data_IF_502494118588
#
_entry.id   IF_502494118588
#
_cell.length_a   1.000
_cell.length_b   1.000
_cell.length_c   1.000
_cell.angle_alpha   90.00
_cell.angle_beta   90.00
_cell.angle_gamma   90.00
#
_symmetry.space_group_name_H-M   'P 1'
#
loop_
_entity.id
_entity.type
_entity.pdbx_description
1 polymer ?
#
# COMPACT_ATOMS: atom_id res chain seq x y z
N UNK A 1 -10.96 -24.18 25.16
CA UNK A 1 -11.96 -23.04 25.49
C UNK A 1 -11.89 -21.68 24.57
N UNK A 2 -13.10 -21.28 24.34
CA UNK A 2 -12.99 -20.38 23.13
C UNK A 2 -12.93 -19.14 23.81
N UNK A 3 -11.64 -18.00 23.32
CA UNK A 3 -11.45 -16.87 24.29
C UNK A 3 -12.66 -16.42 23.87
N UNK A 4 -13.67 -16.28 25.12
CA UNK A 4 -14.50 -14.91 24.29
C UNK A 4 -14.28 -13.78 24.80
N UNK A 5 -13.58 -13.11 23.37
CA UNK A 5 -13.34 -11.89 23.07
C UNK A 5 -14.61 -10.96 23.07
N UNK A 6 -13.93 -10.00 24.00
CA UNK A 6 -14.94 -8.16 24.05
C UNK A 6 -15.27 -8.05 22.39
N UNK A 7 -16.43 -7.77 22.34
CA UNK A 7 -17.29 -7.12 20.81
C UNK A 7 -16.50 -5.69 20.56
N UNK A 8 -16.45 -5.57 19.49
CA UNK A 8 -15.29 -4.96 19.17
C UNK A 8 -15.98 -3.94 17.86
N UNK A 9 -16.40 -2.99 18.12
CA UNK A 9 -17.35 -2.26 17.24
C UNK A 9 -17.00 -1.89 15.61
N UNK A 10 -15.31 -1.62 15.33
CA UNK A 10 -14.75 -1.72 13.94
C UNK A 10 -14.86 -2.66 13.70
N UNK A 11 -14.67 -4.26 14.22
CA UNK A 11 -14.53 -5.58 13.71
C UNK A 11 -16.02 -5.64 12.51
N UNK A 12 -17.07 -4.35 12.72
CA UNK A 12 -18.18 -4.74 12.26
C UNK A 12 -18.18 -3.74 10.95
N UNK A 13 -17.90 -2.72 11.73
CA UNK A 13 -17.76 -1.29 10.98
C UNK A 13 -16.58 -0.93 10.22
N UNK A 14 -16.33 -1.64 9.28
CA UNK A 14 -15.04 -1.70 8.57
C UNK A 14 -14.89 -1.58 7.20
N UNK A 15 -16.02 -0.53 6.53
CA UNK A 15 -15.72 0.72 5.83
C UNK A 15 -14.93 1.52 5.70
N UNK A 16 -14.72 2.09 4.75
CA UNK A 16 -14.14 3.74 5.08
C UNK A 16 -14.99 4.40 5.73
N UNK A 17 -15.96 4.57 5.75
CA UNK A 17 -17.24 5.29 6.21
C UNK A 17 -17.03 5.34 7.67
N UNK A 18 -16.96 4.61 8.32
CA UNK A 18 -16.36 3.96 9.68
C UNK A 18 -15.29 4.60 10.68
N UNK A 19 -14.42 5.27 9.30
CA UNK A 19 -12.56 5.02 9.91
C UNK A 19 -13.11 6.88 10.00
N UNK A 20 -13.64 7.42 8.70
CA UNK A 20 -14.07 8.65 8.72
C UNK A 20 -14.50 9.06 9.95
N UNK A 21 -15.30 8.22 10.37
CA UNK A 21 -16.45 8.73 11.56
C UNK A 21 -15.85 9.17 12.85
N UNK A 22 -15.15 8.02 12.87
CA UNK A 22 -14.04 7.31 14.23
C UNK A 22 -13.15 9.12 13.87
N UNK A 23 -12.58 9.31 13.32
CA UNK A 23 -12.01 10.87 13.17
C UNK A 23 -12.03 11.82 13.07
N UNK A 24 -13.57 12.36 12.53
CA UNK A 24 -14.10 13.31 12.65
C UNK A 24 -14.51 13.68 14.24
N UNK A 25 -15.29 12.15 14.90
CA UNK A 25 -15.67 12.35 16.39
C UNK A 25 -14.11 12.19 17.25
N UNK A 26 -13.17 11.94 16.60
CA UNK A 26 -12.09 12.23 18.12
C UNK A 26 -11.16 13.69 17.61
N UNK A 27 -11.63 14.81 15.88
CA UNK A 27 -11.51 15.79 16.08
C UNK A 27 -12.33 16.24 16.34
N UNK A 28 -13.74 16.07 16.81
CA UNK A 28 -14.92 17.05 17.70
C UNK A 28 -14.35 17.46 18.91
N UNK A 29 -13.72 16.22 19.90
CA UNK A 29 -13.14 16.19 20.86
C UNK A 29 -12.61 17.75 20.98
N UNK A 30 -11.70 17.80 20.03
CA UNK A 30 -10.23 18.79 20.12
C UNK A 30 -11.04 20.12 20.72
N UNK A 31 -12.20 21.31 20.28
CA UNK A 31 -12.57 21.92 20.75
C UNK A 31 -12.52 22.41 22.26
N UNK A 32 -12.32 23.53 22.87
CA UNK A 32 -12.22 23.91 23.96
C UNK A 32 -13.74 23.66 25.01
N UNK A 33 -14.35 23.34 24.40
CA UNK A 33 -16.13 23.61 24.56
C UNK A 33 -16.14 22.18 25.51
N UNK A 34 -15.34 21.27 24.59
CA UNK A 34 -15.71 19.81 24.79
C UNK A 34 -14.62 18.88 26.39
N UNK A 35 -13.66 19.84 26.55
CA UNK A 35 -12.95 19.63 27.63
C UNK A 35 -13.75 19.46 29.03
N UNK A 36 -14.52 19.89 29.17
CA UNK A 36 -15.76 19.62 30.38
C UNK A 36 -16.07 17.91 30.38
N UNK A 37 -16.65 17.60 29.25
CA UNK A 37 -17.43 16.89 29.11
C UNK A 37 -16.33 15.63 29.21
N UNK A 38 -15.17 15.49 28.87
CA UNK A 38 -13.46 14.08 28.54
C UNK A 38 -12.81 15.14 28.18
N UNK A 39 -11.69 15.28 29.37
CA UNK A 39 -10.45 16.34 29.53
C UNK A 39 -9.14 14.93 28.89
N UNK A 40 -9.69 13.76 28.49
CA UNK A 40 -8.62 12.83 28.46
C UNK A 40 -9.14 12.97 26.54
N UNK A 41 -9.74 13.03 25.97
CA UNK A 41 -10.23 12.83 25.20
C UNK A 41 -10.02 14.00 24.55
N UNK A 42 -10.36 15.04 25.20
CA UNK A 42 -9.66 16.74 24.30
C UNK A 42 -8.75 16.91 24.42
N UNK A 43 -7.82 16.44 25.45
CA UNK A 43 -6.08 16.33 25.33
C UNK A 43 -6.12 15.23 23.68
N UNK A 44 -6.21 14.00 23.84
CA UNK A 44 -5.52 13.36 22.46
C UNK A 44 -6.37 13.97 21.67
N UNK A 45 -7.32 14.47 21.34
CA UNK A 45 -7.64 14.96 20.05
C UNK A 45 -6.86 16.68 19.73
N UNK A 46 -6.57 17.19 20.89
CA UNK A 46 -5.59 18.50 20.60
C UNK A 46 -4.01 18.32 20.33
N UNK A 47 -3.72 17.04 20.85
CA UNK A 47 -2.21 16.23 20.19
C UNK A 47 -2.41 15.65 18.85
N UNK A 48 -3.65 14.93 18.56
CA UNK A 48 -3.75 14.61 17.13
C UNK A 48 -4.02 16.06 16.08
N UNK A 49 -4.93 16.86 16.39
CA UNK A 49 -4.55 18.25 15.29
C UNK A 49 -2.88 18.72 15.50
N UNK A 50 -2.72 18.55 16.60
CA UNK A 50 -0.92 19.17 16.33
C UNK A 50 -0.20 18.42 15.73
N UNK A 51 -0.33 17.13 15.75
CA UNK A 51 0.55 16.10 14.77
C UNK A 51 0.01 16.33 13.47
N UNK A 52 -1.14 16.36 12.89
CA UNK A 52 -1.56 16.87 11.37
C UNK A 52 -1.22 18.23 11.17
N UNK A 53 -1.30 19.16 12.36
CA UNK A 53 -0.40 20.39 11.78
C UNK A 53 1.07 20.33 11.55
N UNK A 54 1.29 19.88 12.30
CA UNK A 54 2.61 18.87 12.34
C UNK A 54 3.69 18.93 11.06
N UNK A 55 2.68 18.27 9.83
CA UNK A 55 3.21 17.72 9.11
C UNK A 55 3.86 18.45 7.93
N UNK A 56 3.09 20.02 7.91
CA UNK A 56 3.27 21.27 7.04
C UNK A 56 3.92 22.52 8.30
N UNK A 57 3.39 22.87 9.15
CA UNK A 57 3.69 23.95 10.36
C UNK A 57 4.56 23.48 10.56
N UNK A 58 6.23 24.18 10.82
CA UNK A 58 7.20 24.29 12.25
C UNK A 58 6.75 24.56 13.65
N UNK A 59 5.85 25.53 13.63
CA UNK A 59 5.44 26.31 14.61
C UNK A 59 4.39 25.78 15.48
N UNK A 60 4.17 25.53 16.68
CA UNK A 60 3.40 25.27 17.60
C UNK A 60 2.13 26.11 17.95
N UNK A 61 1.27 25.38 16.87
CA UNK A 61 -0.10 25.87 17.29
C UNK A 61 -0.67 26.17 18.56
N UNK A 62 -1.31 26.65 19.44
CA UNK A 62 -2.22 26.97 20.26
C UNK A 62 -3.98 26.73 20.00
N UNK A 63 -4.30 25.90 19.96
CA UNK A 63 -6.18 24.97 19.17
C UNK A 63 -6.77 26.05 20.19
N UNK A 64 -7.61 26.62 19.90
CA UNK A 64 -8.67 27.79 21.01
C UNK A 64 -10.10 27.40 20.31
N UNK A 65 -10.44 27.11 18.71
CA UNK A 65 -11.48 26.56 18.40
C UNK A 65 -10.88 25.56 17.37
N UNK A 66 -12.13 24.52 17.07
CA UNK A 66 -12.00 23.63 16.28
C UNK A 66 -13.41 23.33 15.70
N UNK A 67 -13.43 22.80 14.58
CA UNK A 67 -14.64 22.79 13.57
C UNK A 67 -14.75 21.20 12.42
N UNK A 68 -14.62 20.40 13.08
CA UNK A 68 -14.43 19.59 12.41
C UNK A 68 -15.83 18.59 11.38
N UNK A 69 -15.99 18.58 10.36
CA UNK A 69 -17.36 17.83 9.56
C UNK A 69 -16.52 16.72 8.76
N UNK A 70 -17.52 16.67 7.80
CA UNK A 70 -17.64 14.95 7.09
C UNK A 70 -17.90 15.43 6.18
N UNK A 71 -17.80 15.01 4.96
CA UNK A 71 -18.19 15.21 3.49
C UNK A 71 -18.68 16.29 2.67
N UNK A 72 -17.93 17.60 3.52
CA UNK A 72 -17.49 18.72 3.49
C UNK A 72 -17.07 19.20 1.96
N UNK A 73 -17.44 19.52 0.67
CA UNK A 73 -17.45 19.51 -0.50
C UNK A 73 -17.08 18.36 -0.95
N UNK A 74 -17.50 16.93 -0.68
CA UNK A 74 -17.09 15.64 -0.95
C UNK A 74 -15.97 15.18 -0.08
N UNK A 75 -15.10 16.16 0.87
CA UNK A 75 -13.98 15.62 1.04
C UNK A 75 -14.18 15.07 1.91
N UNK A 76 -13.44 13.78 2.25
CA UNK A 76 -14.16 13.31 3.47
C UNK A 76 -13.85 13.61 5.00
N UNK A 77 -13.10 14.27 5.17
CA UNK A 77 -12.73 14.80 6.83
C UNK A 77 -12.24 16.06 6.23
N UNK A 78 -13.11 17.54 6.80
CA UNK A 78 -12.95 19.12 7.02
C UNK A 78 -12.73 19.13 8.14
N UNK A 79 -11.62 19.78 8.35
CA UNK A 79 -11.05 20.54 9.90
C UNK A 79 -10.30 22.41 10.04
N UNK A 80 -11.65 23.38 10.46
CA UNK A 80 -11.17 24.79 10.48
C UNK A 80 -10.42 24.73 11.83
N UNK A 81 -9.30 25.08 11.92
CA UNK A 81 -8.90 25.14 13.12
C UNK A 81 -8.17 27.12 13.45
N UNK A 82 -8.89 27.52 15.03
CA UNK A 82 -8.83 28.97 15.09
C UNK A 82 -9.17 29.96 13.83
N UNK A 83 -9.80 29.15 13.01
CA UNK A 83 -10.81 30.60 12.08
C UNK A 83 -9.06 30.19 10.79
N UNK A 84 -8.04 29.90 10.75
CA UNK A 84 -6.56 30.53 10.61
C UNK A 84 -6.27 29.48 9.77
N UNK A 85 -6.59 27.63 9.89
CA UNK A 85 -5.88 26.98 9.52
C UNK A 85 -6.99 25.76 9.03
N UNK A 86 -7.34 25.11 7.76
CA UNK A 86 -8.01 24.24 7.03
C UNK A 86 -7.04 22.82 6.92
N UNK A 87 -7.63 21.85 7.41
CA UNK A 87 -6.74 20.48 7.26
C UNK A 87 -8.15 19.62 6.39
N UNK A 88 -7.54 19.17 5.11
CA UNK A 88 -8.53 18.44 4.70
C UNK A 88 -7.60 17.27 4.85
N UNK A 89 -8.59 15.84 4.97
CA UNK A 89 -8.05 14.78 5.08
C UNK A 89 -8.91 13.82 4.12
N UNK A 90 -8.62 13.05 3.09
CA UNK A 90 -8.48 12.21 2.19
C UNK A 90 -8.58 10.62 3.03
N UNK A 91 -9.55 9.86 3.48
CA UNK A 91 -9.50 8.53 4.54
C UNK A 91 -9.30 7.47 3.45
N UNK A 92 -8.41 6.54 3.72
CA UNK A 92 -8.54 5.38 3.05
C UNK A 92 -8.02 4.57 3.83
N UNK A 93 -8.86 2.80 3.89
CA UNK A 93 -8.32 1.54 4.52
C UNK A 93 -7.86 0.96 3.23
N UNK A 94 -8.26 0.25 2.35
CA UNK A 94 -7.66 -0.64 1.50
C UNK A 94 -7.98 0.04 0.05
N UNK A 95 -8.54 0.60 -0.14
CA UNK A 95 -8.35 1.18 -1.64
C UNK A 95 -7.04 2.12 -1.92
N UNK A 96 -6.68 2.08 -3.46
CA UNK A 96 -5.37 3.00 -2.95
C UNK A 96 -6.14 4.13 -4.24
N UNK A 97 -5.40 5.50 -4.24
CA UNK A 97 -6.21 6.40 -5.09
C UNK A 97 -6.17 6.16 -6.39
N UNK A 98 -7.74 6.34 -7.00
CA UNK A 98 -7.76 6.07 -8.13
C UNK A 98 -8.62 7.62 -8.40
N UNK A 99 -7.83 8.24 -9.78
CA UNK A 99 -8.83 9.63 -10.69
C UNK A 99 -7.91 11.03 -10.13
N UNK A 100 -8.54 12.03 -10.78
CA UNK A 100 -8.25 13.34 -10.39
C UNK A 100 -8.75 13.98 -9.35
N UNK A 101 -9.03 13.17 -8.29
CA UNK A 101 -9.94 13.20 -6.75
C UNK A 101 -9.36 14.43 -5.99
N UNK A 102 -8.39 13.79 -5.58
CA UNK A 102 -7.27 14.22 -4.86
C UNK A 102 -6.85 16.03 -5.39
N UNK A 103 -6.46 15.85 -6.44
CA UNK A 103 -6.02 17.12 -6.99
C UNK A 103 -7.61 17.87 -7.09
N UNK A 104 -9.02 17.65 -7.48
CA UNK A 104 -9.80 18.42 -7.16
C UNK A 104 -10.09 18.75 -6.13
N UNK A 105 -10.14 18.06 -4.72
CA UNK A 105 -10.04 18.22 -3.32
C UNK A 105 -9.23 19.95 -3.13
N UNK A 106 -8.06 19.21 -3.34
CA UNK A 106 -7.28 20.21 -3.35
C UNK A 106 -7.52 21.74 -3.96
N UNK A 107 -7.86 21.47 -5.18
CA UNK A 107 -8.36 22.95 -5.63
C UNK A 107 -9.31 23.56 -5.04
N UNK A 108 -10.40 22.78 -4.74
CA UNK A 108 -11.47 23.41 -3.93
C UNK A 108 -11.03 24.00 -2.53
N UNK A 109 -9.91 23.35 -1.60
CA UNK A 109 -9.56 23.67 -0.45
C UNK A 109 -8.93 24.76 -0.34
N UNK A 110 -8.03 25.01 -1.41
CA UNK A 110 -7.21 26.09 -1.39
C UNK A 110 -7.76 27.19 -2.69
N UNK A 111 -9.00 27.31 -2.55
CA UNK A 111 -10.21 28.63 -3.37
C UNK A 111 -10.98 28.93 -2.14
N UNK A 112 -11.25 27.71 -1.33
CA UNK A 112 -11.78 27.95 0.00
C UNK A 112 -10.73 28.91 0.82
N UNK A 113 -9.64 28.50 0.85
CA UNK A 113 -8.69 29.32 1.85
C UNK A 113 -8.36 30.71 1.60
N UNK A 114 -8.14 30.74 -0.05
CA UNK A 114 -8.22 31.98 -0.24
C UNK A 114 -9.09 32.94 0.11
N UNK A 115 -10.52 32.87 -0.32
CA UNK A 115 -12.00 33.47 -0.03
C UNK A 115 -11.74 33.89 1.35
N UNK A 116 -10.80 32.83 2.18
CA UNK A 116 -11.65 32.93 3.75
C UNK A 116 -10.04 33.32 4.66
N UNK A 117 -8.92 33.66 4.02
CA UNK A 117 -7.84 34.01 4.43
C UNK A 117 -7.39 32.54 5.66
N UNK A 118 -7.13 31.57 5.14
CA UNK A 118 -6.81 30.31 5.70
C UNK A 118 -5.60 29.46 5.30
N UNK A 119 -4.78 29.10 6.00
CA UNK A 119 -3.93 28.05 5.50
C UNK A 119 -4.15 26.49 5.23
N UNK A 120 -3.75 25.69 4.53
CA UNK A 120 -4.01 24.97 4.16
C UNK A 120 -3.26 23.70 4.58
N UNK A 121 -3.80 22.44 4.93
CA UNK A 121 -3.12 21.09 5.39
C UNK A 121 -3.78 20.04 4.38
N UNK A 122 -2.68 19.58 3.65
CA UNK A 122 -3.68 18.34 2.83
C UNK A 122 -2.97 17.01 3.73
N UNK A 123 -3.80 16.49 4.35
CA UNK A 123 -3.52 14.91 4.10
C UNK A 123 -4.08 13.69 4.07
N UNK A 124 -3.48 12.83 3.60
CA UNK A 124 -3.81 11.56 2.93
C UNK A 124 -3.67 10.38 4.21
N UNK A 125 -4.49 9.98 4.96
CA UNK A 125 -4.30 9.00 5.94
C UNK A 125 -4.97 7.75 5.40
N UNK A 126 -4.03 6.83 5.56
CA UNK A 126 -4.39 5.76 5.16
C UNK A 126 -3.94 4.37 5.98
N UNK A 127 -5.09 3.45 6.50
CA UNK A 127 -4.54 2.45 7.65
C UNK A 127 -4.34 1.12 6.60
N UNK A 128 -4.43 1.07 5.60
CA UNK A 128 -3.95 -0.37 4.92
C UNK A 128 -2.64 -0.01 4.26
N UNK A 129 -1.89 -0.82 3.91
CA UNK A 129 -0.51 -0.51 2.75
C UNK A 129 -0.96 -0.08 1.19
N UNK A 130 0.21 0.52 1.12
CA UNK A 130 0.44 0.90 -0.36
C UNK A 130 1.76 0.51 -1.02
N UNK A 131 2.26 0.45 -1.96
CA UNK A 131 3.27 0.79 -2.83
C UNK A 131 4.13 2.36 -2.65
N UNK A 132 5.04 2.35 -2.18
CA UNK A 132 5.97 3.46 -2.37
C UNK A 132 5.76 4.24 -3.82
N UNK A 133 5.69 3.85 -4.85
CA UNK A 133 4.98 4.52 -6.07
C UNK A 133 3.89 4.87 -5.78
N UNK A 134 2.93 4.33 -5.35
CA UNK A 134 1.30 4.76 -5.35
C UNK A 134 1.56 6.02 -4.37
N UNK A 135 2.08 5.90 -2.98
CA UNK A 135 2.63 7.16 -1.75
C UNK A 135 3.55 8.03 -2.83
N UNK A 136 3.80 7.90 -3.56
CA UNK A 136 4.86 8.88 -4.34
C UNK A 136 3.78 9.96 -5.01
N UNK A 137 3.45 9.35 -5.76
CA UNK A 137 2.04 10.20 -6.50
C UNK A 137 1.14 10.87 -5.45
N UNK A 138 0.83 10.52 -4.80
CA UNK A 138 0.18 11.28 -3.46
C UNK A 138 0.90 12.26 -2.94
N UNK A 139 1.99 12.16 -2.76
CA UNK A 139 2.97 13.58 -2.52
C UNK A 139 3.20 14.18 -3.40
N UNK A 140 3.39 13.53 -4.55
CA UNK A 140 3.39 14.64 -5.86
C UNK A 140 2.43 15.39 -6.32
N UNK A 141 1.47 15.60 -5.56
CA UNK A 141 0.20 15.86 -5.39
C UNK A 141 0.16 16.94 -4.35
N UNK A 142 0.66 17.07 -3.43
CA UNK A 142 0.96 17.87 -2.42
C UNK A 142 0.22 17.67 -0.80
N UNK A 143 -0.19 16.30 -0.84
CA UNK A 143 -0.49 15.39 0.25
C UNK A 143 0.33 15.14 1.21
N UNK A 144 0.20 15.69 2.71
CA UNK A 144 1.49 14.93 3.29
C UNK A 144 0.83 13.56 4.32
N UNK A 145 1.40 12.47 4.06
CA UNK A 145 1.06 10.84 4.72
C UNK A 145 1.11 10.96 6.25
N UNK A 146 0.35 10.27 6.35
CA UNK A 146 -0.30 9.75 7.21
C UNK A 146 -0.69 8.56 7.45
N UNK A 147 0.60 7.64 7.64
CA UNK A 147 0.55 5.81 6.87
C UNK A 147 -0.64 5.16 9.09
N UNK A 148 -0.15 4.12 8.72
CA UNK A 148 -0.40 3.28 9.75
C UNK A 148 0.12 2.96 10.94
N UNK A 149 1.38 3.02 10.54
CA UNK A 149 2.45 3.29 11.69
C UNK A 149 2.86 4.93 12.92
N UNK A 150 2.50 5.85 11.73
CA UNK A 150 2.25 7.08 12.46
C UNK A 150 0.84 6.99 13.33
N UNK A 151 -0.24 6.30 13.08
CA UNK A 151 -1.17 6.37 14.05
C UNK A 151 -1.25 5.26 14.97
N UNK A 152 -0.58 4.18 14.96
CA UNK A 152 -0.23 3.45 16.12
C UNK A 152 0.47 3.91 17.00
N UNK A 153 2.04 5.17 16.67
CA UNK A 153 3.06 5.47 17.63
C UNK A 153 2.05 6.83 18.01
N UNK A 154 0.99 7.65 17.09
CA UNK A 154 0.45 8.49 18.08
C UNK A 154 -0.44 7.77 18.74
N UNK A 155 -1.40 6.71 19.03
CA UNK A 155 -2.41 6.54 20.08
C UNK A 155 -1.57 5.77 21.09
N UNK A 156 -0.55 5.24 20.92
CA UNK A 156 0.47 4.09 22.33
C UNK A 156 0.84 5.69 22.77
N UNK A 157 1.18 6.89 22.53
CA UNK A 157 1.68 7.95 23.17
C UNK A 157 0.11 8.69 23.98
N UNK A 158 -0.71 8.59 23.45
CA UNK A 158 -2.00 9.44 23.33
C UNK A 158 -3.36 8.57 24.02
N UNK A 159 -3.13 7.53 24.74
CA UNK A 159 -4.06 6.65 25.92
C UNK A 159 -4.91 7.15 26.18
N UNK A 160 -6.03 7.09 25.44
CA UNK A 160 -7.74 7.00 26.44
C UNK A 160 -8.46 5.74 26.66
N UNK A 161 -9.03 6.34 28.08
CA UNK A 161 -9.82 4.93 28.42
C UNK A 161 -11.51 5.54 27.85
N UNK A 162 -11.62 5.35 26.25
CA UNK A 162 -13.29 5.38 26.32
C UNK A 162 -13.09 4.11 25.45
N UNK A 163 -14.03 3.24 24.74
CA UNK A 163 -14.72 2.35 24.51
C UNK A 163 -14.54 2.62 22.76
N UNK A 164 -14.69 3.81 22.68
CA UNK A 164 -15.04 3.90 21.05
C UNK A 164 -13.32 3.96 20.37
N UNK A 165 -12.62 4.73 21.44
CA UNK A 165 -10.83 4.80 21.10
C UNK A 165 -10.54 3.89 21.38
N UNK A 166 -10.88 2.58 22.34
CA UNK A 166 -10.19 1.59 23.00
C UNK A 166 -10.66 0.15 21.55
N UNK A 167 -11.66 0.42 21.14
CA UNK A 167 -12.22 -0.45 19.92
C UNK A 167 -11.30 0.05 18.48
N UNK A 168 -11.04 1.13 18.37
CA UNK A 168 -10.47 1.54 16.94
C UNK A 168 -8.74 1.14 17.16
N UNK A 169 -8.46 1.59 18.07
CA UNK A 169 -7.31 1.35 18.33
C UNK A 169 -6.59 -0.09 18.35
N UNK A 170 -7.33 -0.82 19.21
CA UNK A 170 -7.15 -2.25 19.32
C UNK A 170 -7.57 -3.09 17.75
N UNK A 171 -8.45 -2.25 16.95
CA UNK A 171 -8.35 -2.85 15.43
C UNK A 171 -7.47 -2.70 14.39
N UNK A 172 -7.09 -1.20 14.76
CA UNK A 172 -5.68 -0.57 14.20
C UNK A 172 -4.34 -1.47 14.24
N UNK A 173 -4.08 -2.03 15.80
CA UNK A 173 -3.21 -3.52 16.14
C UNK A 173 -3.39 -4.30 15.66
N UNK A 174 -4.47 -4.83 15.50
CA UNK A 174 -5.20 -5.90 15.02
C UNK A 174 -4.76 -6.52 13.40
N UNK A 175 -4.94 -4.92 12.67
CA UNK A 175 -4.77 -4.95 11.53
C UNK A 175 -3.01 -5.27 11.16
N UNK A 176 -2.62 -4.46 11.94
CA UNK A 176 -1.02 -3.91 11.80
C UNK A 176 -0.17 -5.67 12.40
N UNK A 177 -1.11 -6.32 13.50
CA UNK A 177 -0.49 -7.85 13.22
C UNK A 177 -0.64 -8.97 12.34
N UNK A 178 -2.00 -8.65 11.46
CA UNK A 178 -2.25 -9.50 10.24
C UNK A 178 -1.27 -9.17 9.18
N UNK A 179 -0.70 -7.77 8.93
CA UNK A 179 -0.38 -7.55 7.79
C UNK A 179 1.22 -7.93 8.36
N UNK A 180 1.91 -7.95 9.31
CA UNK A 180 3.49 -8.28 9.86
C UNK A 180 2.88 -10.22 9.99
N UNK A 181 2.17 -10.87 9.59
CA UNK A 181 1.85 -11.86 10.22
C UNK A 181 2.86 -12.53 9.78
N UNK A 182 3.28 -12.25 8.21
CA UNK A 182 3.97 -13.05 7.41
C UNK A 182 5.69 -13.66 7.85
N UNK A 183 5.89 -12.36 8.86
CA UNK A 183 7.49 -12.80 9.78
C UNK A 183 7.11 -14.47 10.55
N UNK A 184 5.70 -14.57 10.52
CA UNK A 184 5.88 -15.74 11.97
C UNK A 184 5.02 -17.31 11.37
N UNK A 185 4.21 -16.90 10.51
CA UNK A 185 3.42 -17.72 10.54
C UNK A 185 4.10 -18.53 8.85
N UNK A 186 4.00 -19.86 9.22
CA UNK A 186 4.03 -21.01 8.10
C UNK A 186 3.68 -20.40 6.90
N UNK A 187 4.13 -20.31 5.67
CA UNK A 187 4.00 -19.46 4.13
C UNK A 187 2.46 -20.48 4.07
N UNK A 188 2.56 -21.62 3.94
CA UNK A 188 1.27 -22.02 3.66
C UNK A 188 -0.04 -21.17 4.09
N UNK A 189 0.15 -20.83 5.54
CA UNK A 189 -0.78 -20.05 6.14
C UNK A 189 -1.14 -18.48 6.05
N UNK A 190 -0.39 -17.76 5.27
CA UNK A 190 -0.26 -16.82 4.72
C UNK A 190 -1.67 -16.36 3.96
N UNK A 191 -2.46 -14.96 4.30
CA UNK A 191 -3.14 -14.70 4.34
C UNK A 191 -3.22 -13.68 2.90
N UNK A 192 -4.16 -12.93 2.63
CA UNK A 192 -4.08 -11.47 1.87
C UNK A 192 -3.18 -10.76 2.30
N UNK A 193 -3.72 -10.22 3.98
CA UNK A 193 -2.52 -9.18 4.75
C UNK A 193 -1.08 -9.67 5.01
N UNK A 194 -0.59 -10.71 4.98
CA UNK A 194 0.97 -11.28 5.27
C UNK A 194 0.85 -11.23 3.67
N UNK A 195 0.79 -11.61 2.64
CA UNK A 195 1.08 -10.91 1.11
C UNK A 195 0.94 -9.94 1.00
N UNK A 196 0.61 -8.66 1.63
CA UNK A 196 0.62 -7.05 1.37
C UNK A 196 1.42 -6.82 2.62
N UNK A 197 2.06 -6.98 3.61
CA UNK A 197 3.23 -7.16 4.45
C UNK A 197 4.46 -7.38 3.79
N UNK A 198 4.30 -8.70 3.38
CA UNK A 198 5.81 -9.65 2.60
C UNK A 198 6.06 -8.61 0.93
N UNK A 199 4.65 -7.86 0.52
CA UNK A 199 5.17 -6.95 -0.63
C UNK A 199 5.72 -5.56 0.07
N UNK A 200 5.26 -5.08 1.08
CA UNK A 200 5.96 -3.89 1.52
C UNK A 200 7.21 -4.20 2.07
N UNK A 201 7.82 -5.42 2.85
CA UNK A 201 8.99 -5.68 3.08
C UNK A 201 9.44 -6.08 1.71
N UNK A 202 9.20 -6.34 0.62
CA UNK A 202 10.23 -6.49 -0.77
C UNK A 202 10.48 -4.86 -1.19
N UNK A 203 9.40 -3.92 -0.90
CA UNK A 203 9.41 -3.21 -1.48
C UNK A 203 10.56 -2.01 -1.28
N UNK A 204 10.88 -2.53 0.74
CA UNK A 204 11.86 -2.04 1.19
C UNK A 204 13.46 -2.45 0.56
N UNK A 205 13.61 -3.47 0.14
CA UNK A 205 14.44 -4.50 -0.12
C UNK A 205 15.29 -4.28 -1.53
N UNK A 206 14.26 -4.31 -2.31
CA UNK A 206 14.73 -4.16 -4.22
C UNK A 206 13.25 -3.27 -4.99
N UNK A 207 14.32 -2.74 -6.27
CA UNK A 207 13.82 -1.59 -6.63
C UNK A 207 12.65 -1.97 -7.40
N UNK A 208 11.48 -1.91 -6.48
CA UNK A 208 10.22 -3.09 -7.30
C UNK A 208 9.34 -1.06 -8.23
N UNK A 209 9.08 -1.75 -9.48
CA UNK A 209 8.33 -0.65 -9.79
C UNK A 209 6.91 -0.33 -9.35
N UNK A 210 6.22 -1.11 -8.98
CA UNK A 210 4.82 -0.83 -8.36
C UNK A 210 4.10 -2.37 -7.45
N UNK A 211 2.94 -1.87 -6.80
CA UNK A 211 2.73 -3.39 -6.28
C UNK A 211 1.02 -2.91 -6.40
N UNK A 212 -0.19 -4.15 -6.48
CA UNK A 212 -1.23 -3.48 -6.03
C UNK A 212 -1.90 -5.21 -6.37
N UNK A 213 -3.68 -5.04 -5.85
CA UNK A 213 -4.19 -5.76 -6.28
C UNK A 213 -4.69 -5.84 -7.67
N UNK A 214 -4.12 -6.97 -8.86
CA UNK A 214 -4.98 -7.05 -10.29
C UNK A 214 -6.36 -7.55 -10.05
N UNK A 215 -7.63 -7.10 -10.25
CA UNK A 215 -9.21 -7.92 -10.71
C UNK A 215 -8.69 -8.86 -12.01
N UNK A 216 -9.72 -9.91 -11.94
CA UNK A 216 -9.96 -10.67 -12.97
C UNK A 216 -11.19 -11.51 -12.59
N UNK A 217 -11.66 -12.34 -13.59
CA UNK A 217 -13.22 -12.44 -13.59
C UNK A 217 -12.92 -13.92 -12.61
N UNK A 218 -11.84 -13.80 -12.19
CA UNK A 218 -11.65 -15.11 -10.94
C UNK A 218 -11.43 -14.73 -10.16
N UNK A 219 -11.33 -13.47 -9.64
CA UNK A 219 -11.07 -12.89 -8.10
C UNK A 219 -10.26 -12.29 -7.80
N UNK A 220 -8.89 -12.09 -8.74
CA UNK A 220 -7.57 -11.16 -8.91
C UNK A 220 -6.73 -11.82 -7.69
N UNK A 221 -5.45 -11.06 -7.92
CA UNK A 221 -4.13 -11.34 -6.97
C UNK A 221 -3.63 -9.97 -6.80
N UNK A 222 -2.67 -10.10 -6.20
CA UNK A 222 -1.88 -9.34 -5.23
C UNK A 222 -0.23 -9.59 -6.34
N UNK A 223 -0.40 -8.75 -7.11
CA UNK A 223 0.82 -8.37 -8.05
C UNK A 223 2.15 -7.36 -7.56
N UNK A 224 3.05 -8.04 -8.09
CA UNK A 224 4.52 -6.95 -7.33
C UNK A 224 5.13 -7.21 -8.74
N UNK A 225 5.77 -6.40 -9.49
CA UNK A 225 5.95 -5.85 -10.77
C UNK A 225 7.64 -4.98 -10.46
N UNK A 226 8.71 -5.71 -10.52
CA UNK A 226 10.38 -5.41 -11.07
C UNK A 226 10.62 -5.49 -12.05
N UNK A 227 12.18 -4.88 -11.85
CA UNK A 227 13.03 -5.57 -12.94
C UNK A 227 12.68 -5.17 -14.55
N UNK A 228 12.29 -4.44 -14.89
CA UNK A 228 11.87 -4.20 -16.52
C UNK A 228 13.41 -3.43 -17.06
N UNK A 229 13.34 -4.73 -18.55
CA UNK A 229 14.25 -4.41 -19.67
C UNK A 229 13.78 -4.47 -20.76
N UNK A 230 14.53 -3.49 -21.51
CA UNK A 230 14.34 -3.37 -22.88
C UNK A 230 14.87 -4.73 -23.86
N UNK A 231 14.16 -5.39 -24.57
CA UNK A 231 14.00 -6.51 -25.47
C UNK A 231 13.78 -6.41 -26.85
N UNK A 232 14.49 -6.07 -27.96
CA UNK A 232 13.96 -6.14 -29.30
C UNK A 232 12.18 -4.83 -29.37
N UNK A 233 12.55 -3.67 -29.10
CA UNK A 233 11.01 -2.66 -28.85
C UNK A 233 9.64 -3.58 -27.24
N UNK A 234 10.12 -4.39 -26.82
CA UNK A 234 9.18 -4.73 -26.11
C UNK A 234 10.17 -4.78 -24.36
N UNK A 235 9.14 -4.91 -23.46
CA UNK A 235 9.80 -4.85 -22.01
C UNK A 235 9.14 -6.79 -22.25
N UNK A 236 10.49 -6.56 -21.15
CA UNK A 236 10.69 -8.07 -20.07
C UNK A 236 10.91 -8.17 -19.12
N UNK A 237 9.97 -8.30 -18.07
CA UNK A 237 10.36 -7.96 -16.01
C UNK A 237 10.06 -8.97 -15.62
N UNK A 238 9.91 -9.12 -14.52
CA UNK A 238 9.92 -9.86 -13.13
C UNK A 238 8.48 -9.63 -12.49
N UNK A 239 7.55 -11.08 -12.29
CA UNK A 239 6.14 -10.34 -11.29
C UNK A 239 6.24 -11.43 -10.47
N UNK A 240 5.56 -10.93 -9.21
CA UNK A 240 4.94 -11.93 -8.32
C UNK A 240 3.78 -12.06 -8.34
N UNK A 241 2.75 -12.97 -8.65
CA UNK A 241 1.19 -12.99 -8.82
C UNK A 241 0.56 -13.83 -7.58
N UNK A 242 1.03 -13.56 -6.87
CA UNK A 242 0.38 -14.44 -5.12
C UNK A 242 1.04 -15.68 -5.36
N UNK A 243 2.49 -16.18 -4.63
CA UNK A 243 3.00 -17.84 -4.68
C UNK A 243 3.72 -17.60 -6.29
N UNK A 244 3.50 -17.30 -7.54
CA UNK A 244 3.77 -17.46 -8.70
C UNK A 244 4.91 -16.34 -8.92
N UNK A 245 6.44 -16.98 -8.77
CA UNK A 245 6.77 -16.12 -9.59
C UNK A 245 7.18 -16.05 -11.25
N UNK A 246 7.32 -14.94 -11.82
CA UNK A 246 6.88 -15.16 -13.44
C UNK A 246 7.54 -14.26 -14.25
N UNK A 247 8.07 -15.29 -14.97
CA UNK A 247 9.14 -14.43 -16.26
C UNK A 247 8.22 -13.55 -17.13
N UNK A 248 8.03 -12.33 -17.71
CA UNK A 248 7.03 -11.80 -18.94
C UNK A 248 7.51 -11.28 -19.71
N UNK A 249 6.43 -10.91 -20.45
CA UNK A 249 6.59 -9.73 -21.57
C UNK A 249 5.71 -9.21 -22.12
N UNK A 250 5.57 -7.77 -22.33
CA UNK A 250 4.80 -6.92 -22.57
C UNK A 250 4.64 -5.50 -22.54
N UNK A 251 4.16 -4.57 -22.88
CA UNK A 251 3.25 -4.38 -23.48
C UNK A 251 3.59 -5.15 -24.90
N UNK A 252 2.22 -6.44 -25.57
CA UNK A 252 2.61 -6.70 -27.07
C UNK A 252 0.86 -6.27 -27.61
N UNK A 253 0.78 -5.42 -28.15
CA UNK A 253 -0.25 -5.56 -29.11
C UNK A 253 -0.77 -6.20 -30.23
N UNK A 254 0.20 -6.61 -31.10
CA UNK A 254 -0.28 -7.45 -32.00
C UNK A 254 0.94 -8.25 -32.44
N UNK A 255 0.63 -9.38 -33.74
CA UNK A 255 1.23 -10.65 -33.69
C UNK A 255 1.90 -11.25 -31.59
N UNK A 256 0.91 -11.37 -31.14
CA UNK A 256 1.49 -11.58 -29.48
C UNK A 256 1.82 -12.92 -29.22
N UNK A 257 1.49 -14.05 -29.85
CA UNK A 257 1.74 -15.30 -29.72
C UNK A 257 3.36 -15.37 -30.64
N UNK A 258 3.40 -14.53 -31.85
CA UNK A 258 4.67 -14.38 -32.10
C UNK A 258 5.79 -14.04 -31.60
N UNK A 259 5.84 -13.13 -30.91
CA UNK A 259 6.58 -12.14 -30.32
C UNK A 259 6.64 -12.59 -28.80
N UNK A 260 5.71 -13.43 -28.12
CA UNK A 260 6.00 -14.33 -26.94
C UNK A 260 6.65 -16.19 -27.42
N UNK A 261 6.57 -16.44 -28.24
CA UNK A 261 7.21 -18.00 -28.64
C UNK A 261 8.49 -17.22 -29.29
N UNK A 262 9.38 -16.25 -29.43
CA UNK A 262 10.48 -15.61 -29.93
C UNK A 262 10.96 -15.51 -28.91
N UNK A 263 9.97 -15.06 -27.46
CA UNK A 263 11.51 -14.48 -26.30
C UNK A 263 11.13 -15.45 -25.52
N UNK A 264 9.76 -16.78 -25.42
CA UNK A 264 10.04 -18.02 -24.63
C UNK A 264 11.45 -19.02 -25.85
N UNK A 265 11.73 -18.69 -26.92
CA UNK A 265 12.75 -19.32 -27.29
C UNK A 265 13.99 -19.10 -26.41
N UNK A 266 14.38 -17.83 -26.66
CA UNK A 266 15.36 -17.18 -26.08
C UNK A 266 16.00 -17.44 -24.84
N UNK A 267 14.71 -16.88 -24.19
CA UNK A 267 14.67 -17.83 -22.61
C UNK A 267 15.02 -19.26 -22.19
N UNK A 268 13.86 -20.08 -22.70
CA UNK A 268 14.58 -21.60 -22.90
C UNK A 268 16.26 -21.94 -22.89
N UNK A 269 16.77 -21.36 -24.21
CA UNK A 269 17.75 -21.73 -24.52
C UNK A 269 19.10 -21.40 -23.79
N UNK A 270 18.18 -20.20 -22.76
CA UNK A 270 18.88 -19.66 -21.54
C UNK A 270 19.14 -20.41 -20.57
N UNK A 271 17.56 -20.87 -20.01
CA UNK A 271 17.55 -21.68 -18.88
C UNK A 271 18.37 -22.99 -19.37
N UNK A 272 18.70 -23.79 -20.58
CA UNK A 272 19.10 -25.16 -20.41
C UNK A 272 21.37 -24.68 -20.30
N UNK A 273 21.22 -23.24 -21.02
CA UNK A 273 22.77 -23.13 -20.39
C UNK A 273 23.44 -22.88 -19.38
N UNK A 274 22.20 -22.67 -18.65
CA UNK A 274 22.46 -21.68 -16.98
C UNK A 274 21.96 -23.03 -15.83
N UNK A 275 21.28 -24.35 -16.57
CA UNK A 275 21.10 -25.37 -16.12
C UNK A 275 19.67 -24.85 -14.71
N UNK A 276 19.29 -23.96 -14.97
CA UNK A 276 17.64 -22.99 -14.36
C UNK A 276 16.96 -23.72 -14.31
N UNK A 277 16.73 -25.31 -14.30
CA UNK A 277 15.33 -25.84 -14.68
C UNK A 277 13.86 -25.94 -13.78
N UNK A 278 14.19 -24.87 -12.66
CA UNK A 278 13.23 -24.42 -11.64
C UNK A 278 12.77 -23.48 -12.51
N UNK A 279 12.97 -22.99 -13.14
CA UNK A 279 12.02 -22.38 -14.22
C UNK A 279 11.67 -22.87 -15.46
N UNK A 280 10.45 -23.08 -15.49
CA UNK A 280 9.45 -23.97 -16.16
C UNK A 280 8.46 -23.10 -17.20
N UNK A 281 8.12 -23.85 -18.38
CA UNK A 281 7.31 -23.32 -18.86
C UNK A 281 5.61 -23.04 -18.50
N UNK A 282 5.15 -22.17 -18.70
CA UNK A 282 3.34 -22.10 -18.09
C UNK A 282 2.71 -23.19 -18.56
N UNK A 283 1.83 -23.97 -17.87
CA UNK A 283 1.26 -24.70 -18.64
C UNK A 283 0.34 -24.15 -19.52
N UNK A 284 -0.34 -23.24 -19.60
CA UNK A 284 -0.74 -22.78 -20.79
C UNK A 284 -0.17 -21.07 -21.01
N UNK A 285 0.12 -20.97 -22.35
CA UNK A 285 0.38 -18.85 -22.58
C UNK A 285 -0.95 -18.28 -22.65
N UNK A 286 -0.88 -17.13 -21.82
CA UNK A 286 -2.06 -16.06 -22.28
C UNK A 286 -1.85 -15.69 -23.57
N UNK A 287 -2.85 -14.87 -23.82
CA UNK A 287 -2.98 -13.96 -25.07
C UNK A 287 -3.66 -12.76 -24.73
N UNK A 288 -3.67 -11.99 -23.36
CA UNK A 288 -3.25 -10.87 -23.54
C UNK A 288 -1.89 -9.84 -23.79
N UNK A 289 -2.10 -8.96 -23.48
CA UNK A 289 -1.37 -7.89 -23.79
C UNK A 289 0.25 -7.88 -23.05
N UNK A 290 0.22 -8.12 -21.92
CA UNK A 290 1.07 -9.08 -20.77
C UNK A 290 0.90 -10.40 -20.88
N UNK A 291 1.86 -11.14 -20.98
CA UNK A 291 2.03 -12.66 -20.75
C UNK A 291 3.29 -13.24 -20.49
N UNK A 292 3.08 -14.38 -19.53
CA UNK A 292 3.84 -15.47 -18.90
C UNK A 292 4.37 -16.00 -19.36
N UNK A 293 5.87 -15.68 -19.66
CA UNK A 293 6.30 -16.97 -20.44
C UNK A 293 7.40 -18.03 -19.80
N UNK A 294 7.71 -17.73 -18.58
CA UNK A 294 8.32 -18.93 -17.16
C UNK A 294 7.90 -18.43 -16.51
N UNK A 295 7.91 -19.49 -15.34
CA UNK A 295 7.56 -19.65 -13.50
C UNK A 295 8.42 -20.28 -13.10
N UNK A 296 8.57 -19.77 -11.88
CA UNK A 296 8.88 -20.84 -10.74
C UNK A 296 8.27 -21.07 -9.73
N UNK A 297 8.21 -21.75 -9.54
CA UNK A 297 7.51 -21.85 -8.13
C UNK A 297 7.35 -21.75 -6.90
N UNK A 298 6.24 -21.51 -5.91
CA UNK A 298 6.72 -21.03 -4.89
C UNK A 298 7.89 -21.19 -3.67
N UNK A 299 7.19 -22.53 -3.78
CA UNK A 299 8.93 -23.83 -3.04
C UNK A 299 10.41 -23.39 -3.26
N UNK A 300 10.72 -23.11 -4.42
CA UNK A 300 11.85 -22.65 -5.23
C UNK A 300 12.46 -21.23 -4.89
N UNK A 301 11.31 -20.37 -5.17
CA UNK A 301 11.92 -18.84 -4.56
C UNK A 301 11.56 -18.39 -2.87
N UNK A 302 10.22 -18.88 -2.84
CA UNK A 302 9.77 -18.16 -1.38
C UNK A 302 10.01 -19.39 0.10
N UNK A 303 10.17 -20.84 -0.59
CA UNK A 303 10.58 -21.52 0.67
C UNK A 303 8.96 -22.72 1.36
N UNK A 304 9.51 -23.70 1.95
CA UNK A 304 8.21 -24.89 1.51
C UNK A 304 7.02 -24.20 2.55
N UNK A 305 6.17 -25.42 2.29
CA UNK A 305 4.71 -24.90 3.10
C UNK A 305 4.57 -24.54 4.18
N UNK A 306 5.34 -25.44 5.36
CA UNK A 306 5.40 -25.37 6.58
C UNK A 306 6.79 -24.53 7.20
N UNK A 307 7.42 -24.05 6.29
CA UNK A 307 8.58 -23.20 6.29
C UNK A 307 8.07 -21.62 7.14
N UNK A 308 8.71 -21.15 7.91
CA UNK A 308 8.55 -19.63 8.29
C UNK A 308 9.35 -18.65 7.15
N UNK A 309 9.26 -17.76 7.30
CA UNK A 309 10.36 -17.11 5.83
C UNK A 309 11.66 -16.78 6.62
N UNK A 310 12.73 -16.85 5.38
CA UNK A 310 13.86 -17.00 5.34
C UNK A 310 14.26 -15.54 4.22
N UNK A 311 14.00 -14.11 5.49
CA UNK A 311 14.16 -13.37 4.16
C UNK A 311 15.31 -12.66 3.38
N UNK A 312 16.80 -13.50 4.27
CA UNK A 312 17.90 -13.34 3.39
C UNK A 312 18.03 -14.56 2.06
N UNK A 313 17.28 -15.71 2.24
CA UNK A 313 17.52 -16.65 1.23
C UNK A 313 16.53 -15.76 -0.24
N UNK A 314 15.22 -15.76 0.28
CA UNK A 314 14.40 -14.78 -0.66
C UNK A 314 14.91 -13.23 -1.21
N UNK A 315 15.32 -13.25 -0.62
CA UNK A 315 16.18 -11.75 -1.33
C UNK A 315 17.50 -11.83 -2.56
N UNK A 316 18.48 -12.96 -1.91
CA UNK A 316 19.09 -13.70 -2.95
C UNK A 316 18.39 -14.52 -3.99
N UNK A 317 17.54 -14.85 -3.61
CA UNK A 317 17.01 -15.92 -4.92
C UNK A 317 16.18 -14.93 -5.64
N UNK A 318 15.54 -13.31 -5.63
CA UNK A 318 15.23 -12.10 -6.72
C UNK A 318 16.07 -11.99 -6.90
N UNK A 319 17.49 -11.72 -6.53
CA UNK A 319 19.05 -10.83 -7.40
C UNK A 319 19.21 -12.16 -8.00
N UNK A 320 18.96 -13.11 -7.70
CA UNK A 320 19.65 -14.33 -9.02
C UNK A 320 18.74 -14.29 -10.03
N UNK A 321 17.30 -14.13 -9.89
CA UNK A 321 16.28 -14.25 -10.68
C UNK A 321 16.59 -12.70 -12.27
N UNK A 322 17.08 -11.57 -11.42
CA UNK A 322 17.27 -10.68 -11.61
C UNK A 322 18.45 -10.25 -12.61
N UNK A 323 19.75 -10.92 -12.26
CA UNK A 323 21.20 -11.67 -12.70
C UNK A 323 20.69 -12.14 -13.89
N UNK A 324 19.52 -13.27 -13.77
CA UNK A 324 19.95 -14.15 -15.02
C UNK A 324 19.54 -13.26 -15.97
N UNK A 325 17.47 -12.97 -16.00
CA UNK A 325 17.13 -12.12 -16.89
C UNK A 325 17.55 -10.96 -17.69
N UNK A 326 18.17 -10.45 -17.15
CA UNK A 326 20.02 -9.05 -17.46
C UNK A 326 20.68 -10.01 -18.64
N UNK A 327 21.12 -10.89 -17.73
CA UNK A 327 22.21 -12.01 -18.53
C UNK A 327 21.33 -12.70 -20.15
N UNK A 328 20.49 -13.27 -19.83
CA UNK A 328 19.55 -13.70 -20.76
C UNK A 328 19.16 -12.43 -21.98
N UNK A 329 18.69 -11.33 -21.74
CA UNK A 329 18.48 -9.82 -22.41
C UNK A 329 19.77 -9.86 -23.76
N UNK A 330 20.99 -9.99 -22.58
CA UNK A 330 22.31 -9.27 -23.19
C UNK A 330 22.80 -10.57 -24.10
N UNK A 331 23.05 -11.75 -23.38
CA UNK A 331 23.19 -13.16 -24.75
C UNK A 331 22.45 -12.81 -25.62
N UNK A 332 21.02 -12.65 -25.71
CA UNK A 332 20.56 -12.64 -27.17
C UNK A 332 20.89 -11.50 -27.87
N UNK A 333 21.15 -10.26 -27.84
CA UNK A 333 21.45 -9.48 -28.40
C UNK A 333 23.22 -9.29 -29.11
N UNK A 334 23.84 -10.34 -28.79
CA UNK A 334 25.11 -10.85 -28.95
C UNK A 334 25.21 -11.93 -29.73
N UNK A 335 24.08 -12.75 -30.07
CA UNK A 335 23.85 -13.41 -31.37
C UNK A 335 23.18 -13.27 -32.50
N UNK A 336 22.67 -12.04 -32.67
CA UNK A 336 22.37 -11.16 -33.76
C UNK A 336 23.32 -10.41 -34.28
N UNK A 337 24.79 -10.16 -34.01
CA UNK A 337 25.36 -9.24 -34.57
C UNK A 337 26.23 -10.84 -34.87
#
# INVERSE_FOLDING_TARGET
>A
MKKIKKPNLFNIATKELSQDGFFTWLLQWGDPEYKKYNKKLFNCSQNFIKFLLSKEFTKTINITKVVALRQQENIDIWVEINDKYLIIIEDKIFTGEHSSQLKKYKTIATTWCKENNYKLVCIYLKTGVESKTSLKKITGKGYKIVDRQDLITFFSNNVVDNDIYVDFVENINSLESSIKSFETLPIKNWDYYSWQGFYQFLDSQIKVVDWQYVSNPAGGFLGLWWHFIDWEGYKVYLQIEQDNFCFKIGPVEEKRSAVRNKWYSVLSKYIESKKMYEIKKPTRFGNGTYMTVGVVSREDWLGKDNAILDKDVVIRNLKKYEKFLSNCVRNSKRNVK
#
